data_IF_354036152682
#
_entry.id   IF_354036152682
#
_cell.length_a   1.000
_cell.length_b   1.000
_cell.length_c   1.000
_cell.angle_alpha   90.00
_cell.angle_beta   90.00
_cell.angle_gamma   90.00
#
_symmetry.space_group_name_H-M   'P 1'
#
loop_
_entity.id
_entity.type
_entity.pdbx_description
1 polymer ?
#
# COMPACT_ATOMS: atom_id res chain seq x y z
N UNK A 1 12.94 -5.33 -7.28
CA UNK A 1 12.65 -4.66 -6.73
C UNK A 1 13.72 -3.54 -6.62
N UNK A 2 13.76 -1.88 -7.22
CA UNK A 2 15.01 -1.37 -6.83
C UNK A 2 15.37 -1.06 -5.27
N UNK A 3 17.14 -1.25 -5.45
CA UNK A 3 16.98 -0.60 -3.86
C UNK A 3 17.47 0.49 -3.98
N UNK A 4 16.77 1.82 -4.72
CA UNK A 4 17.28 2.84 -4.61
C UNK A 4 16.99 3.62 -2.95
N UNK A 5 18.00 4.20 -2.39
CA UNK A 5 17.64 4.56 -1.35
C UNK A 5 17.31 6.12 -1.38
N UNK A 6 16.14 6.15 -1.34
CA UNK A 6 15.00 7.07 -1.74
C UNK A 6 15.47 8.82 -0.60
N UNK A 7 16.25 8.06 0.62
CA UNK A 7 16.43 9.04 1.73
C UNK A 7 17.88 9.54 1.07
N UNK A 8 18.80 9.17 0.69
CA UNK A 8 19.70 9.63 0.29
C UNK A 8 19.69 10.40 -0.91
N UNK A 9 18.72 9.96 -1.98
CA UNK A 9 18.52 10.61 -3.05
C UNK A 9 17.58 11.87 -2.86
N UNK A 10 16.93 11.96 -1.79
CA UNK A 10 16.10 13.43 -1.50
C UNK A 10 17.00 14.08 -0.11
N UNK A 11 17.93 14.20 0.52
CA UNK A 11 19.29 14.87 1.06
C UNK A 11 20.33 15.47 0.05
N UNK A 12 20.29 14.45 -1.56
CA UNK A 12 21.17 14.99 -2.13
C UNK A 12 20.23 16.20 -3.03
N UNK A 13 19.12 15.79 -3.25
CA UNK A 13 18.46 16.67 -4.48
C UNK A 13 18.34 18.26 -3.37
N UNK A 14 18.28 17.98 -1.96
CA UNK A 14 17.65 19.44 -1.33
C UNK A 14 18.77 19.95 -0.92
N UNK A 15 20.20 19.34 -0.77
CA UNK A 15 21.64 20.16 -0.93
C UNK A 15 21.77 20.58 -1.88
N UNK A 16 21.53 20.29 -3.80
CA UNK A 16 21.98 20.82 -4.87
C UNK A 16 21.11 21.78 -5.10
N UNK A 17 22.22 22.65 -5.86
CA UNK A 17 21.52 24.48 -6.16
C UNK A 17 20.81 24.25 -7.17
N UNK A 18 19.34 25.21 -6.26
CA UNK A 18 18.46 25.53 -7.51
C UNK A 18 18.78 26.02 -8.60
N UNK A 19 18.13 25.50 -9.62
CA UNK A 19 18.50 26.22 -11.00
C UNK A 19 19.02 25.44 -12.77
N UNK A 20 18.82 26.62 -13.51
CA UNK A 20 19.61 25.76 -14.92
C UNK A 20 20.24 25.09 -14.90
N UNK A 21 20.11 23.32 -15.03
CA UNK A 21 21.34 22.54 -15.71
C UNK A 21 21.82 23.43 -16.93
N UNK A 22 22.39 23.98 -16.89
CA UNK A 22 23.44 24.45 -17.91
C UNK A 22 23.05 25.64 -18.45
N UNK A 23 24.23 27.23 -18.58
CA UNK A 23 24.50 27.48 -19.42
C UNK A 23 25.98 27.27 -20.22
N UNK A 24 26.10 27.06 -21.72
CA UNK A 24 27.43 26.77 -22.14
C UNK A 24 28.47 27.83 -21.55
N UNK A 25 29.13 27.98 -21.41
CA UNK A 25 30.08 28.89 -20.60
C UNK A 25 31.04 29.30 -21.67
N UNK A 26 30.77 30.11 -22.99
CA UNK A 26 31.38 30.51 -24.11
C UNK A 26 32.67 31.47 -23.17
N UNK A 27 33.57 30.18 -23.03
CA UNK A 27 35.19 31.01 -22.77
C UNK A 27 35.76 31.00 -21.49
N UNK A 28 35.56 30.52 -20.20
CA UNK A 28 36.47 30.55 -19.08
C UNK A 28 37.62 29.47 -19.28
N UNK A 29 38.78 29.63 -18.71
CA UNK A 29 39.63 29.18 -19.62
C UNK A 29 40.13 27.63 -19.36
N UNK A 30 40.41 26.46 -20.11
CA UNK A 30 41.20 25.43 -19.09
C UNK A 30 40.52 24.55 -18.23
N UNK A 31 39.34 24.53 -17.92
CA UNK A 31 38.74 23.10 -17.10
C UNK A 31 38.68 22.08 -17.97
N UNK A 32 39.57 20.93 -17.41
CA UNK A 32 39.34 19.96 -17.85
C UNK A 32 38.62 18.79 -16.94
N UNK A 33 37.44 18.42 -17.40
CA UNK A 33 36.51 17.80 -16.39
C UNK A 33 35.48 16.30 -17.26
N UNK A 34 35.75 15.36 -16.61
CA UNK A 34 34.97 14.44 -17.04
C UNK A 34 34.48 13.02 -15.85
N UNK A 35 33.51 12.89 -16.11
CA UNK A 35 32.23 12.19 -15.41
C UNK A 35 32.14 11.14 -16.08
N UNK A 36 32.24 9.79 -14.95
CA UNK A 36 31.41 8.39 -15.24
C UNK A 36 30.51 8.20 -14.72
N UNK A 37 30.17 7.28 -15.84
CA UNK A 37 28.92 6.66 -15.25
C UNK A 37 29.00 5.62 -14.05
N UNK A 38 27.54 5.18 -13.73
CA UNK A 38 27.83 3.75 -12.54
C UNK A 38 28.23 2.78 -12.22
N UNK A 39 28.64 2.23 -13.74
CA UNK A 39 28.86 1.23 -14.89
C UNK A 39 31.01 1.25 -15.02
N UNK A 40 31.11 2.79 -14.62
CA UNK A 40 32.72 3.41 -15.38
C UNK A 40 32.68 3.83 -16.51
N UNK A 41 31.85 4.09 -17.16
CA UNK A 41 31.94 4.11 -18.94
C UNK A 41 31.71 6.00 -18.28
N UNK A 42 32.86 6.58 -19.15
CA UNK A 42 32.92 8.04 -19.75
C UNK A 42 31.72 8.69 -19.95
N UNK A 43 30.76 9.63 -19.43
CA UNK A 43 29.36 10.37 -19.99
C UNK A 43 29.68 10.91 -20.10
N UNK A 44 30.34 12.46 -19.26
CA UNK A 44 30.48 13.59 -19.84
C UNK A 44 32.22 14.11 -20.00
N UNK A 45 32.56 15.08 -20.80
CA UNK A 45 33.48 15.53 -20.97
C UNK A 45 33.75 17.06 -21.46
N UNK A 46 35.06 17.56 -20.71
CA UNK A 46 35.04 19.13 -21.33
C UNK A 46 36.79 18.96 -21.64
N UNK A 47 37.29 18.86 -22.81
CA UNK A 47 38.44 19.48 -22.90
C UNK A 47 38.68 21.23 -24.24
N UNK A 48 38.79 21.70 -23.60
CA UNK A 48 39.48 23.14 -24.28
C UNK A 48 40.37 23.09 -25.41
N UNK A 49 41.15 22.35 -25.35
CA UNK A 49 41.96 22.43 -26.47
C UNK A 49 41.83 21.28 -27.53
N UNK A 50 40.71 20.48 -27.48
CA UNK A 50 40.67 19.55 -28.15
C UNK A 50 39.02 19.95 -28.83
N UNK A 51 38.15 21.19 -28.14
CA UNK A 51 37.30 21.77 -28.62
C UNK A 51 36.06 20.55 -28.23
N UNK A 52 35.82 20.00 -27.27
CA UNK A 52 35.22 18.39 -26.97
C UNK A 52 34.48 18.89 -25.84
N UNK A 53 33.06 18.85 -25.97
CA UNK A 53 32.36 19.71 -24.52
C UNK A 53 30.90 18.91 -24.79
N UNK A 54 30.29 17.91 -24.37
CA UNK A 54 29.43 17.50 -23.87
C UNK A 54 29.16 15.89 -23.43
N UNK A 55 27.91 15.51 -23.66
CA UNK A 55 27.77 13.85 -23.25
C UNK A 55 28.87 13.45 -24.81
N UNK A 56 29.42 12.13 -24.00
CA UNK A 56 29.80 11.14 -24.94
C UNK A 56 29.01 10.02 -25.29
N UNK A 57 29.50 9.79 -26.58
CA UNK A 57 28.29 8.91 -27.04
C UNK A 57 26.95 8.91 -27.78
N UNK A 58 26.41 7.78 -28.60
CA UNK A 58 25.53 8.03 -29.88
C UNK A 58 24.88 8.55 -30.21
N UNK A 59 24.05 8.23 -28.25
CA UNK A 59 23.04 8.97 -27.63
C UNK A 59 23.36 10.48 -26.69
N UNK A 60 24.26 10.99 -27.28
CA UNK A 60 24.66 12.14 -26.47
C UNK A 60 23.96 13.45 -26.42
N UNK A 61 22.49 13.41 -27.31
CA UNK A 61 21.48 14.46 -27.31
C UNK A 61 20.51 14.68 -26.14
N UNK A 62 20.35 13.08 -26.44
CA UNK A 62 18.82 12.75 -25.67
C UNK A 62 19.65 12.88 -24.09
N UNK A 63 20.91 11.96 -23.60
CA UNK A 63 21.42 11.69 -22.25
C UNK A 63 20.84 13.31 -22.09
N UNK A 64 22.18 14.42 -22.41
CA UNK A 64 21.67 15.56 -22.34
C UNK A 64 20.32 16.15 -22.02
N UNK A 65 19.37 15.68 -22.56
CA UNK A 65 18.20 16.39 -22.75
C UNK A 65 17.62 15.56 -21.22
N UNK A 66 17.63 14.25 -21.03
CA UNK A 66 17.31 13.95 -20.13
C UNK A 66 18.17 14.33 -18.79
N UNK A 67 19.38 14.50 -18.46
CA UNK A 67 20.17 15.38 -17.32
C UNK A 67 19.31 16.65 -16.94
N UNK A 68 19.20 17.27 -17.85
CA UNK A 68 18.44 18.71 -17.99
C UNK A 68 17.17 18.67 -17.48
N UNK A 69 16.10 17.48 -17.44
CA UNK A 69 14.80 17.62 -17.16
C UNK A 69 15.29 16.89 -15.64
N UNK A 70 16.47 15.91 -15.01
CA UNK A 70 16.68 15.29 -14.09
C UNK A 70 16.84 16.89 -13.12
N UNK A 71 16.46 17.88 -12.83
CA UNK A 71 16.66 19.03 -11.32
C UNK A 71 16.21 18.70 -10.59
N UNK A 72 16.87 18.97 -9.60
CA UNK A 72 16.36 18.49 -8.09
C UNK A 72 15.21 19.20 -7.39
N UNK A 73 14.37 20.16 -8.12
CA UNK A 73 13.08 19.88 -8.08
C UNK A 73 12.11 18.92 -8.44
N UNK A 74 12.11 18.40 -9.50
CA UNK A 74 11.77 17.40 -10.77
C UNK A 74 11.92 15.98 -9.37
N UNK A 75 13.67 15.99 -8.96
CA UNK A 75 13.43 14.73 -8.33
C UNK A 75 12.34 14.60 -6.92
N UNK A 76 12.66 16.13 -6.42
CA UNK A 76 11.88 16.19 -5.20
C UNK A 76 10.31 16.05 -5.16
N UNK A 77 9.84 16.16 -6.43
CA UNK A 77 8.40 16.49 -6.70
C UNK A 77 8.08 14.67 -6.91
N UNK A 78 8.73 14.29 -8.02
CA UNK A 78 8.41 12.30 -7.92
C UNK A 78 8.44 11.62 -6.44
N UNK A 79 9.95 12.00 -5.78
CA UNK A 79 9.49 11.17 -3.99
C UNK A 79 8.66 11.47 -3.35
N UNK A 80 7.77 13.01 -3.48
CA UNK A 80 6.77 13.67 -2.77
C UNK A 80 5.42 12.62 -3.69
N UNK A 81 5.47 12.11 -4.62
CA UNK A 81 4.34 11.55 -5.70
C UNK A 81 4.57 10.21 -5.13
N UNK A 82 5.89 9.70 -4.84
CA UNK A 82 5.64 8.32 -4.49
C UNK A 82 5.41 7.63 -3.03
N UNK A 83 6.01 8.95 -2.07
CA UNK A 83 5.29 9.15 -0.20
C UNK A 83 3.50 9.16 -0.35
N UNK A 84 3.39 9.75 -1.36
CA UNK A 84 1.68 9.86 -1.57
C UNK A 84 0.64 8.96 -2.03
N UNK A 85 1.35 8.16 -3.10
CA UNK A 85 0.68 6.93 -3.24
C UNK A 85 0.99 5.79 -2.59
N UNK A 86 2.66 5.93 -1.51
CA UNK A 86 2.65 4.63 -0.80
C UNK A 86 1.61 4.64 0.35
N UNK A 87 1.45 6.05 1.04
CA UNK A 87 0.51 6.68 2.13
C UNK A 87 -1.50 6.19 1.40
N UNK A 88 -1.52 6.67 0.20
CA UNK A 88 -2.71 5.49 -0.48
C UNK A 88 -2.84 4.34 -0.32
N UNK A 89 -2.12 4.08 -0.57
CA UNK A 89 -1.62 2.45 -0.37
C UNK A 89 -2.04 1.86 1.13
N UNK A 90 -1.63 2.45 2.13
CA UNK A 90 -1.77 1.94 3.28
C UNK A 90 -2.95 2.59 4.11
N UNK A 91 -3.76 3.59 3.61
CA UNK A 91 -5.24 3.93 3.57
C UNK A 91 -6.14 3.14 3.42
N UNK A 92 -5.89 2.47 2.03
CA UNK A 92 -7.00 1.86 1.44
C UNK A 92 -6.73 0.18 1.45
N UNK A 93 -6.14 -0.01 2.08
CA UNK A 93 -5.84 -1.64 3.08
C UNK A 93 -6.38 -0.82 4.52
N UNK A 94 -5.76 0.10 5.03
CA UNK A 94 -6.53 -0.25 6.34
C UNK A 94 -8.06 0.07 6.17
N UNK A 95 -8.73 1.02 5.06
CA UNK A 95 -10.24 0.56 5.03
C UNK A 95 -10.56 -0.33 4.40
N UNK A 96 -9.97 -1.11 3.81
CA UNK A 96 -10.34 -3.01 3.12
C UNK A 96 -10.35 -3.35 5.02
N UNK A 97 -9.59 -3.35 5.31
CA UNK A 97 -9.31 -4.09 6.87
C UNK A 97 -10.39 -4.03 7.62
N UNK A 98 -10.86 -2.39 7.69
CA UNK A 98 -12.18 -2.31 8.78
C UNK A 98 -13.24 -2.49 8.46
N UNK A 99 -13.49 -2.45 7.10
CA UNK A 99 -14.56 -3.31 6.26
C UNK A 99 -14.94 -4.65 6.48
N UNK A 100 -13.54 -5.30 5.92
CA UNK A 100 -13.75 -6.98 6.42
C UNK A 100 -13.81 -6.80 8.13
N UNK A 101 -13.22 -6.45 8.52
CA UNK A 101 -13.68 -6.64 10.44
C UNK A 101 -14.97 -6.45 10.43
N UNK A 102 -15.35 -5.20 10.17
CA UNK A 102 -16.94 -5.38 10.08
C UNK A 102 -17.64 -5.58 9.58
N UNK A 103 -17.60 -6.33 8.33
CA UNK A 103 -18.81 -7.64 7.87
C UNK A 103 -18.37 -8.98 8.82
N UNK A 104 -17.14 -9.27 9.16
CA UNK A 104 -16.94 -10.40 9.89
C UNK A 104 -17.80 -10.42 11.01
N UNK A 105 -17.60 -9.37 11.98
CA UNK A 105 -18.17 -9.13 12.99
C UNK A 105 -19.70 -8.93 12.90
N UNK A 106 -20.26 -8.70 12.05
CA UNK A 106 -21.64 -8.35 11.92
C UNK A 106 -21.95 -10.40 11.54
N UNK A 107 -21.22 -10.80 10.58
CA UNK A 107 -21.83 -12.30 9.95
C UNK A 107 -21.94 -13.29 11.50
N UNK A 108 -20.86 -12.95 12.52
CA UNK A 108 -20.95 -13.45 13.86
C UNK A 108 -22.02 -13.57 14.42
N UNK A 109 -22.03 -11.98 14.55
CA UNK A 109 -23.67 -12.10 15.69
C UNK A 109 -24.77 -12.57 14.69
N UNK A 110 -24.82 -12.88 13.32
CA UNK A 110 -26.18 -13.28 13.20
C UNK A 110 -26.24 -14.63 13.14
N UNK A 111 -25.07 -15.23 12.97
CA UNK A 111 -24.74 -16.93 13.71
C UNK A 111 -25.00 -17.49 14.97
N UNK A 112 -25.01 -16.69 15.35
CA UNK A 112 -24.63 -16.75 17.23
C UNK A 112 -26.46 -16.36 17.76
N UNK A 113 -27.33 -15.47 16.76
CA UNK A 113 -28.77 -15.05 17.02
C UNK A 113 -29.61 -16.25 16.43
N UNK A 114 -29.13 -17.12 15.10
CA UNK A 114 -29.68 -17.94 14.56
C UNK A 114 -29.76 -19.44 15.44
N UNK A 115 -28.33 -19.41 15.90
CA UNK A 115 -28.30 -20.76 16.66
C UNK A 115 -29.01 -20.45 17.97
N UNK A 116 -28.79 -19.57 18.34
CA UNK A 116 -29.72 -19.39 19.82
C UNK A 116 -31.61 -19.40 19.50
N UNK A 117 -32.01 -18.87 18.45
CA UNK A 117 -33.24 -19.43 18.00
C UNK A 117 -33.45 -20.69 17.99
N UNK A 118 -32.60 -21.48 17.00
CA UNK A 118 -32.87 -23.04 17.24
C UNK A 118 -32.84 -23.70 18.51
N UNK A 119 -32.09 -23.48 19.34
CA UNK A 119 -31.79 -23.81 20.87
C UNK A 119 -33.47 -24.28 21.37
N UNK A 120 -33.47 -22.75 21.24
CA UNK A 120 -35.50 -22.36 21.76
C UNK A 120 -36.38 -22.89 21.30
N UNK A 121 -36.42 -23.18 20.22
CA UNK A 121 -37.59 -24.10 19.06
C UNK A 121 -37.40 -25.42 19.49
N UNK A 122 -36.18 -26.17 19.79
CA UNK A 122 -35.81 -27.38 20.16
C UNK A 122 -36.26 -27.54 21.15
N UNK A 123 -36.08 -26.72 22.46
CA UNK A 123 -36.51 -26.75 23.90
C UNK A 123 -37.92 -26.52 24.06
N UNK A 124 -38.28 -25.31 23.67
CA UNK A 124 -40.09 -25.05 23.51
C UNK A 124 -40.91 -26.97 22.79
N UNK A 125 -40.17 -27.56 21.37
CA UNK A 125 -40.87 -28.69 21.11
C UNK A 125 -40.95 -29.95 22.32
N UNK A 126 -39.56 -29.84 22.72
CA UNK A 126 -39.47 -30.87 24.10
C UNK A 126 -40.43 -31.25 25.19
N UNK A 127 -40.35 -29.26 25.37
CA UNK A 127 -41.38 -29.12 26.55
C UNK A 127 -42.65 -29.60 26.63
N UNK A 128 -43.29 -29.32 25.39
CA UNK A 128 -44.64 -29.42 24.38
C UNK A 128 -45.08 -31.24 24.63
N UNK A 129 -44.14 -31.80 24.08
CA UNK A 129 -44.08 -33.42 24.42
C UNK A 129 -44.04 -33.98 25.72
N UNK A 130 -43.48 -33.19 26.56
CA UNK A 130 -43.09 -33.54 27.87
C UNK A 130 -44.79 -33.24 28.53
N UNK A 131 -45.04 -31.77 28.24
CA UNK A 131 -46.29 -31.45 28.65
C UNK A 131 -47.65 -33.02 28.54
N UNK A 132 -47.45 -32.69 27.12
CA UNK A 132 -48.50 -33.83 26.71
C UNK A 132 -48.25 -34.86 27.55
N UNK A 133 -47.07 -35.61 27.50
CA UNK A 133 -46.79 -37.08 28.19
C UNK A 133 -47.56 -36.72 30.15
N UNK A 134 -47.01 -35.48 30.98
CA UNK A 134 -47.71 -35.63 31.67
C UNK A 134 -49.25 -35.42 32.06
N UNK A 135 -49.76 -35.04 31.17
CA UNK A 135 -51.84 -34.85 31.15
C UNK A 135 -51.69 -36.29 30.66
N UNK A 136 -51.64 -37.09 29.98
CA UNK A 136 -51.41 -38.58 29.81
C UNK A 136 -51.42 -38.97 31.00
N UNK A 137 -50.31 -38.93 31.44
CA UNK A 137 -50.19 -39.85 33.26
C UNK A 137 -51.01 -39.41 33.88
N UNK A 138 -51.24 -37.99 34.38
CA UNK A 138 -52.07 -37.64 35.21
C UNK A 138 -53.62 -38.13 34.96
N UNK A 139 -53.94 -38.23 33.48
CA UNK A 139 -55.66 -38.61 33.25
C UNK A 139 -55.68 -40.27 33.81
N UNK A 140 -54.29 -40.73 33.36
CA UNK A 140 -54.65 -42.40 34.05
C UNK A 140 -54.10 -42.25 35.39
N UNK A 141 -53.77 -41.63 35.86
CA UNK A 141 -53.60 -41.95 37.49
C UNK A 141 -55.16 -41.05 38.27
N UNK A 142 -55.96 -40.38 37.72
CA UNK A 142 -57.20 -40.26 38.11
C UNK A 142 -58.01 -41.06 38.21
N UNK A 143 -58.09 -41.77 36.76
CA UNK A 143 -58.89 -43.01 36.37
C UNK A 143 -58.88 -43.93 37.20
N UNK A 144 -57.80 -44.23 37.73
CA UNK A 144 -57.30 -45.18 38.52
C UNK A 144 -57.92 -45.09 40.17
N UNK A 145 -58.14 -44.14 40.30
CA UNK A 145 -58.69 -44.32 41.73
C UNK A 145 -60.31 -43.94 42.40
N UNK A 146 -60.77 -44.64 41.20
CA UNK A 146 -62.42 -44.73 41.18
C UNK A 146 -62.88 -45.81 41.53
N UNK A 147 -62.14 -47.27 41.09
CA UNK A 147 -62.28 -48.44 41.76
C UNK A 147 -61.43 -49.14 42.88
N UNK A 148 -61.79 -48.54 44.11
CA UNK A 148 -60.88 -49.10 45.15
C UNK A 148 -62.60 -49.00 46.40
#
# INVERSE_FOLDING_TARGET
MSNIDKRALREAAEKATPGRIGDRIDGSGSIKYQCFGNDGSLVLQTDHKNMEYGFIGENSEADELFFRMCDPATVLALLDELEAKDRRIEEEIGRANREHHRGFMMACGHLKEHSNVHYADAAEMEIAALRNRINELESDAAGKGEDS
#
